data_IF_364482905596
#
_entry.id   IF_364482905596
#
_cell.length_a   1.000
_cell.length_b   1.000
_cell.length_c   1.000
_cell.angle_alpha   90.00
_cell.angle_beta   90.00
_cell.angle_gamma   90.00
#
_symmetry.space_group_name_H-M   'P 1'
#
loop_
_entity.id
_entity.type
_entity.pdbx_description
1 polymer ?
#
# COMPACT_ATOMS: atom_id res chain seq x y z
N UNK A 1 8.49 -14.06 24.81
CA UNK A 1 8.94 -15.19 24.46
C UNK A 1 10.02 -14.44 23.41
N UNK A 2 11.16 -14.26 23.12
CA UNK A 2 12.68 -14.14 22.47
C UNK A 2 12.99 -15.21 21.75
N UNK A 3 13.26 -14.67 20.10
CA UNK A 3 14.26 -15.25 19.04
C UNK A 3 14.81 -14.30 18.60
N UNK A 4 15.90 -15.08 17.63
CA UNK A 4 16.87 -15.00 16.93
C UNK A 4 16.78 -15.50 15.51
N UNK A 5 17.06 -14.45 14.45
CA UNK A 5 17.03 -14.93 12.84
C UNK A 5 18.28 -13.85 12.79
N UNK A 6 19.09 -14.46 11.49
CA UNK A 6 20.42 -13.76 10.63
C UNK A 6 19.23 -13.03 9.76
N UNK A 7 18.35 -13.09 9.85
CA UNK A 7 17.69 -11.81 8.66
C UNK A 7 16.08 -11.85 8.84
N UNK A 8 15.53 -10.63 9.46
CA UNK A 8 14.44 -10.30 9.46
C UNK A 8 14.12 -9.69 8.18
N UNK A 9 12.43 -10.01 8.02
CA UNK A 9 11.89 -9.38 6.81
C UNK A 9 10.31 -9.37 7.01
N UNK A 10 10.12 -7.71 7.35
CA UNK A 10 8.99 -7.60 7.30
C UNK A 10 7.97 -7.36 6.24
N UNK A 11 6.96 -7.94 6.03
CA UNK A 11 6.23 -8.24 4.91
C UNK A 11 5.93 -9.00 3.79
N UNK A 12 5.20 -10.12 3.75
CA UNK A 12 5.11 -11.25 2.83
C UNK A 12 4.28 -10.71 1.76
N UNK A 13 4.72 -9.96 1.17
CA UNK A 13 4.43 -9.50 -0.40
C UNK A 13 5.31 -9.88 -1.27
N UNK A 14 5.44 -9.48 -2.86
CA UNK A 14 6.29 -9.59 -3.73
C UNK A 14 7.97 -9.83 -3.33
N UNK A 15 8.08 -8.64 -3.03
CA UNK A 15 9.45 -7.75 -2.25
C UNK A 15 9.57 -9.50 -1.10
N UNK A 16 8.45 -9.01 -0.05
CA UNK A 16 9.64 -9.94 1.02
C UNK A 16 9.63 -11.64 0.77
N UNK A 17 8.64 -12.27 0.27
CA UNK A 17 8.60 -13.17 -0.52
C UNK A 17 9.92 -13.96 -1.48
N UNK A 18 10.67 -12.78 -2.54
CA UNK A 18 11.36 -12.97 -3.26
C UNK A 18 12.72 -13.14 -2.29
N UNK A 19 12.87 -11.63 -1.23
CA UNK A 19 13.77 -11.91 -0.22
C UNK A 19 13.82 -13.17 0.32
N UNK A 20 13.06 -13.33 1.21
CA UNK A 20 12.98 -14.81 2.00
C UNK A 20 13.62 -16.19 0.81
N UNK A 21 12.94 -16.32 -0.09
CA UNK A 21 13.37 -17.13 -0.70
C UNK A 21 14.67 -17.21 -0.95
N UNK A 22 15.35 -15.98 -1.72
CA UNK A 22 16.67 -15.46 -1.88
C UNK A 22 17.55 -15.70 -0.83
N UNK A 23 17.56 -15.03 0.51
CA UNK A 23 18.39 -14.95 1.76
C UNK A 23 18.27 -16.82 2.14
N UNK A 24 16.95 -17.37 2.37
CA UNK A 24 17.42 -18.71 2.72
C UNK A 24 17.99 -19.80 1.51
N UNK A 25 18.30 -19.57 0.32
CA UNK A 25 18.93 -20.47 -0.50
C UNK A 25 20.38 -20.11 -0.44
N UNK A 26 20.79 -19.01 0.37
CA UNK A 26 22.01 -18.28 0.85
C UNK A 26 21.97 -18.74 2.11
N UNK A 27 21.68 -20.07 2.46
CA UNK A 27 22.16 -20.69 3.77
C UNK A 27 21.53 -19.49 5.43
N UNK A 28 20.94 -18.67 5.19
CA UNK A 28 20.56 -17.82 6.08
C UNK A 28 19.22 -18.24 6.90
N UNK A 29 18.99 -17.95 8.08
CA UNK A 29 17.64 -18.37 8.87
C UNK A 29 16.95 -16.97 8.91
N UNK A 30 15.43 -17.20 8.32
CA UNK A 30 14.85 -15.92 7.98
C UNK A 30 13.83 -15.71 8.79
N UNK A 31 13.21 -15.19 9.25
CA UNK A 31 12.16 -14.77 9.79
C UNK A 31 11.04 -13.40 9.15
N UNK A 32 9.92 -14.25 8.32
CA UNK A 32 8.84 -13.63 7.37
C UNK A 32 7.75 -13.09 8.41
N UNK A 33 7.85 -11.93 8.26
CA UNK A 33 6.51 -11.40 9.88
C UNK A 33 5.69 -10.87 8.09
N UNK A 34 4.22 -10.96 8.08
CA UNK A 34 3.00 -10.04 7.74
C UNK A 34 2.26 -9.93 8.75
N UNK A 35 1.26 -8.74 8.64
CA UNK A 35 0.34 -8.40 9.25
C UNK A 35 -0.96 -9.67 8.77
N UNK A 36 -0.88 -9.76 7.42
CA UNK A 36 -2.13 -10.39 7.26
C UNK A 36 -2.14 -11.82 7.34
N UNK A 37 -3.15 -12.62 7.61
CA UNK A 37 -3.09 -14.15 7.69
C UNK A 37 -2.64 -15.41 6.81
N UNK A 38 -2.24 -14.71 5.59
CA UNK A 38 -1.94 -15.23 4.55
C UNK A 38 -0.86 -14.38 3.85
N UNK A 39 -0.25 -15.12 3.49
CA UNK A 39 1.31 -14.32 2.00
C UNK A 39 0.88 -13.83 0.86
N UNK A 40 1.17 -13.00 0.12
CA UNK A 40 0.60 -12.68 -0.89
C UNK A 40 0.62 -10.99 -1.14
N UNK A 41 0.96 -10.50 -0.05
CA UNK A 41 0.54 -8.70 0.42
C UNK A 41 -0.86 -8.58 -0.19
N UNK A 42 -1.18 -7.03 -1.42
CA UNK A 42 -2.13 -6.60 -1.81
C UNK A 42 -2.28 -7.11 -2.81
N UNK A 43 -1.24 -7.29 -3.91
CA UNK A 43 -1.67 -7.70 -5.29
C UNK A 43 -2.16 -9.52 -5.15
N UNK A 44 -1.51 -10.43 -4.57
CA UNK A 44 -2.20 -11.57 -4.59
C UNK A 44 -3.15 -11.86 -3.73
N UNK A 45 -3.78 -10.93 -2.34
CA UNK A 45 -4.21 -11.19 -1.86
C UNK A 45 -5.18 -11.81 -2.13
N UNK A 46 -5.96 -13.37 -1.14
CA UNK A 46 -6.32 -14.63 -1.76
C UNK A 46 -8.26 -14.00 -0.38
N UNK A 47 -8.70 -14.34 -0.86
CA UNK A 47 -9.72 -14.98 -0.43
C UNK A 47 -10.01 -16.15 0.54
N UNK A 48 -11.47 -16.17 1.44
CA UNK A 48 -11.52 -17.93 1.64
C UNK A 48 -12.17 -18.47 0.68
N UNK A 49 -11.61 -19.74 0.75
CA UNK A 49 -11.55 -20.94 -0.34
C UNK A 49 -11.58 -20.63 -1.48
N UNK A 50 -10.31 -19.59 -1.58
CA UNK A 50 -9.67 -19.38 -3.15
C UNK A 50 -8.66 -19.74 -3.35
N UNK A 51 -7.97 -20.59 -4.21
CA UNK A 51 -6.63 -20.55 -4.42
C UNK A 51 -5.11 -20.15 -5.04
N UNK A 52 -4.20 -20.25 -3.99
CA UNK A 52 -3.25 -18.89 -5.32
C UNK A 52 -3.05 -18.62 -6.01
N UNK A 53 -3.23 -17.64 -7.31
CA UNK A 53 -2.52 -17.46 -8.56
C UNK A 53 -1.46 -18.51 -8.81
N UNK A 54 -1.31 -18.46 -9.55
CA UNK A 54 -0.21 -19.72 -10.34
C UNK A 54 1.38 -18.70 -10.17
N UNK A 55 1.44 -17.58 -9.85
CA UNK A 55 2.79 -16.76 -9.81
C UNK A 55 3.33 -16.90 -7.87
N UNK A 56 2.23 -16.66 -7.19
CA UNK A 56 2.45 -16.63 -5.72
C UNK A 56 2.11 -18.15 -5.29
N UNK A 57 1.52 -19.44 -5.79
CA UNK A 57 1.45 -20.78 -5.71
C UNK A 57 2.82 -21.25 -6.16
N UNK A 58 3.74 -21.00 -7.05
CA UNK A 58 4.75 -21.42 -7.26
C UNK A 58 6.22 -20.86 -6.05
N UNK A 59 5.96 -19.52 -6.10
CA UNK A 59 6.60 -18.93 -5.01
C UNK A 59 6.62 -19.74 -3.60
N UNK A 60 5.58 -19.43 -2.82
CA UNK A 60 5.15 -20.08 -1.69
C UNK A 60 5.52 -21.42 -1.97
N UNK A 61 5.39 -22.90 -2.45
CA UNK A 61 5.79 -24.08 -2.90
C UNK A 61 7.25 -24.10 -2.77
N UNK A 62 8.24 -22.94 -3.63
CA UNK A 62 9.14 -22.91 -3.51
C UNK A 62 10.40 -22.45 -1.77
N UNK A 63 9.30 -21.70 -1.11
CA UNK A 63 9.77 -21.51 0.50
C UNK A 63 9.25 -22.15 1.44
N UNK A 64 8.31 -23.51 1.05
CA UNK A 64 7.79 -24.38 2.04
C UNK A 64 9.09 -25.80 2.25
N UNK A 65 9.73 -25.24 1.02
CA UNK A 65 10.96 -26.21 1.10
C UNK A 65 12.02 -26.17 1.98
N UNK A 66 11.67 -25.04 2.48
CA UNK A 66 12.96 -24.18 3.25
C UNK A 66 13.05 -24.23 4.32
N UNK A 67 13.73 -24.80 5.61
CA UNK A 67 13.43 -25.08 6.65
C UNK A 67 14.13 -24.33 7.53
N UNK A 68 14.93 -23.19 6.94
CA UNK A 68 15.55 -22.26 7.51
C UNK A 68 14.69 -20.81 7.38
N UNK A 69 13.57 -21.13 6.80
CA UNK A 69 12.34 -20.21 6.96
C UNK A 69 11.18 -19.91 7.83
N UNK A 70 10.87 -19.27 8.90
CA UNK A 70 10.21 -19.21 9.65
C UNK A 70 9.13 -18.24 8.96
N UNK A 71 7.76 -18.55 9.00
CA UNK A 71 6.68 -17.59 8.34
C UNK A 71 5.90 -17.18 9.59
N UNK A 72 5.24 -16.22 9.88
CA UNK A 72 5.07 -15.26 11.15
C UNK A 72 3.90 -14.71 10.54
N UNK A 73 2.23 -15.42 10.27
CA UNK A 73 1.74 -15.00 9.79
C UNK A 73 0.53 -13.73 11.20
N UNK A 74 -0.22 -12.99 10.23
CA UNK A 74 -0.95 -12.21 11.53
C UNK A 74 -0.46 -11.78 12.53
N UNK A 75 1.06 -11.35 11.88
CA UNK A 75 2.02 -10.53 13.42
C UNK A 75 2.30 -8.92 12.71
N UNK A 76 2.11 -8.31 13.54
CA UNK A 76 2.48 -6.91 13.64
C UNK A 76 3.60 -6.73 14.23
N UNK A 77 4.54 -5.35 13.30
CA UNK A 77 5.68 -5.03 14.17
C UNK A 77 5.00 -4.04 15.10
N UNK A 78 5.23 -3.88 16.47
CA UNK A 78 4.68 -2.82 17.29
C UNK A 78 5.44 -1.85 17.52
N UNK A 79 6.99 -2.24 17.98
CA UNK A 79 8.23 -1.32 18.25
C UNK A 79 9.41 -1.50 17.87
N UNK A 80 10.77 -0.85 17.31
CA UNK A 80 12.19 -1.46 17.18
C UNK A 80 12.09 -1.39 18.47
N UNK A 81 12.95 -1.84 19.27
CA UNK A 81 13.47 -2.68 20.16
C UNK A 81 15.32 -3.00 20.28
N UNK A 82 16.07 -1.90 21.43
CA UNK A 82 17.11 -1.56 20.77
C UNK A 82 17.74 -1.49 19.54
N UNK A 83 19.08 -1.79 19.21
CA UNK A 83 19.71 -1.54 17.70
C UNK A 83 19.16 -2.41 16.88
N UNK A 84 18.99 -3.70 17.26
CA UNK A 84 18.92 -4.96 15.95
C UNK A 84 17.40 -6.10 16.97
N UNK A 85 16.58 -5.27 17.29
CA UNK A 85 15.39 -5.88 17.65
C UNK A 85 13.92 -5.52 16.95
N UNK A 86 12.46 -6.49 17.51
CA UNK A 86 11.59 -5.51 16.86
C UNK A 86 10.92 -6.20 18.32
N UNK A 87 9.93 -5.51 18.40
CA UNK A 87 8.56 -5.97 19.26
C UNK A 87 7.35 -6.61 18.53
N UNK A 88 6.89 -7.61 18.53
CA UNK A 88 5.82 -8.28 17.93
C UNK A 88 5.04 -8.46 18.79
N UNK A 89 3.77 -8.51 17.70
CA UNK A 89 1.95 -8.84 17.80
C UNK A 89 1.75 -9.93 17.50
N UNK A 90 1.45 -10.88 17.55
CA UNK A 90 0.90 -12.12 16.77
C UNK A 90 0.00 -12.75 17.30
N UNK A 91 -1.03 -13.03 16.36
CA UNK A 91 -2.59 -13.62 16.99
C UNK A 91 -2.25 -14.99 17.69
N UNK A 92 -1.35 -15.65 17.39
CA UNK A 92 -0.92 -17.10 17.90
C UNK A 92 -0.44 -17.15 19.05
N UNK A 93 1.01 -15.91 19.06
CA UNK A 93 1.67 -16.03 20.63
C UNK A 93 1.83 -15.17 20.89
N UNK A 94 1.00 -13.97 21.07
CA UNK A 94 0.98 -12.73 21.81
C UNK A 94 2.38 -11.72 21.53
N UNK A 95 2.43 -11.44 22.53
CA UNK A 95 3.94 -10.37 22.36
C UNK A 95 5.12 -11.23 22.88
N UNK A 96 5.67 -10.92 21.30
CA UNK A 96 7.43 -11.64 21.56
C UNK A 96 7.92 -10.21 20.79
N UNK A 97 9.42 -10.96 21.09
CA UNK A 97 10.92 -10.13 20.75
C UNK A 97 11.78 -10.86 19.85
N UNK A 98 11.79 -10.38 19.47
CA UNK A 98 12.70 -11.24 17.68
C UNK A 98 14.25 -10.08 17.30
N UNK A 99 15.41 -10.81 17.77
CA UNK A 99 16.55 -10.19 16.84
C UNK A 99 17.02 -10.74 15.93
N UNK A 100 17.96 -9.46 15.34
CA UNK A 100 18.62 -10.03 13.98
C UNK A 100 20.11 -9.49 13.58
N UNK A 101 20.22 -10.19 12.38
CA UNK A 101 22.02 -9.41 12.19
C UNK A 101 21.52 -8.47 10.79
N UNK A 102 20.60 -8.56 9.77
CA UNK A 102 20.15 -8.30 9.09
C UNK A 102 18.67 -7.80 9.01
N UNK A 103 17.84 -6.41 8.65
CA UNK A 103 16.43 -6.41 8.52
C UNK A 103 16.03 -5.68 7.35
N UNK A 104 15.30 -6.59 7.02
CA UNK A 104 14.40 -6.17 5.50
C UNK A 104 13.36 -5.43 5.43
N UNK A 105 12.98 -4.64 5.13
CA UNK A 105 11.45 -3.57 5.23
C UNK A 105 11.32 -3.91 3.85
N UNK A 106 9.87 -4.93 3.50
CA UNK A 106 9.22 -5.12 2.60
C UNK A 106 7.59 -4.34 2.56
N UNK A 107 7.73 -3.23 3.48
CA UNK A 107 6.52 -2.74 3.70
C UNK A 107 5.30 -2.35 3.07
N UNK A 108 5.64 -1.99 1.79
CA UNK A 108 4.76 -1.91 0.77
C UNK A 108 4.48 -0.67 0.33
N UNK A 109 3.48 -0.27 -0.41
CA UNK A 109 2.41 0.86 -0.08
C UNK A 109 1.03 1.02 0.14
N UNK A 110 0.39 1.47 0.51
CA UNK A 110 -1.11 1.91 1.07
C UNK A 110 -1.70 3.11 -0.26
N UNK A 111 -2.74 3.24 -0.34
CA UNK A 111 -3.98 3.80 -1.82
C UNK A 111 -3.81 5.46 -0.64
N UNK A 112 -3.63 6.13 -1.45
CA UNK A 112 -3.97 7.35 -1.17
C UNK A 112 -5.33 7.68 -1.54
N UNK A 113 -6.02 8.15 -0.33
CA UNK A 113 -7.23 8.21 -0.13
C UNK A 113 -7.19 10.23 -0.16
N UNK A 114 -8.02 10.72 -1.45
CA UNK A 114 -8.52 12.12 -0.71
C UNK A 114 -9.34 12.32 -0.87
N UNK A 115 -10.07 13.57 0.77
CA UNK A 115 -11.29 13.92 0.78
C UNK A 115 -12.22 14.32 -0.52
N UNK A 116 -13.41 14.11 -0.64
CA UNK A 116 -14.07 14.90 -1.49
C UNK A 116 -15.71 14.90 -0.53
N UNK A 117 -16.28 15.60 -0.56
CA UNK A 117 -18.09 15.70 0.11
C UNK A 117 -18.36 14.66 -0.10
N UNK A 118 -18.62 13.99 1.22
CA UNK A 118 -19.10 12.77 1.52
C UNK A 118 -18.55 11.45 1.47
N UNK A 119 -16.75 11.77 1.47
CA UNK A 119 -16.29 10.47 1.41
C UNK A 119 -16.06 9.98 2.48
N UNK A 120 -16.72 9.85 3.54
CA UNK A 120 -17.41 8.88 4.95
C UNK A 120 -18.07 8.47 4.61
N UNK A 121 -19.44 8.35 3.74
CA UNK A 121 -20.69 7.75 3.47
C UNK A 121 -20.26 6.36 3.74
N UNK A 122 -21.13 5.46 4.28
CA UNK A 122 -21.06 4.18 3.93
C UNK A 122 -21.07 3.30 2.97
N UNK A 123 -20.13 2.88 2.01
CA UNK A 123 -20.20 2.82 0.63
C UNK A 123 -19.00 3.36 0.00
N UNK A 124 -18.84 4.40 0.62
CA UNK A 124 -17.33 4.72 0.37
C UNK A 124 -16.31 4.44 0.68
N UNK A 125 -15.47 3.60 -0.37
CA UNK A 125 -14.56 3.59 -0.13
C UNK A 125 -12.96 3.41 -0.96
N UNK A 126 -11.84 3.07 -0.36
CA UNK A 126 -10.59 3.45 -1.69
C UNK A 126 -10.81 2.32 -3.15
N UNK A 127 -10.09 2.63 -3.90
CA UNK A 127 -10.38 1.72 -4.84
C UNK A 127 -9.54 -0.02 -4.60
N UNK A 128 -8.56 0.11 -3.95
CA UNK A 128 -7.62 -0.85 -3.27
C UNK A 128 -8.43 -2.00 -2.31
N UNK A 129 -9.14 -0.86 -1.56
CA UNK A 129 -10.08 -1.71 -0.55
C UNK A 129 -11.34 -2.26 -1.01
N UNK A 130 -11.90 -1.37 -2.27
CA UNK A 130 -13.14 -2.85 -2.57
C UNK A 130 -12.24 -4.07 -3.13
N UNK A 131 -11.20 -3.91 -3.80
CA UNK A 131 -10.99 -5.17 -4.55
C UNK A 131 -10.90 -5.99 -3.27
N UNK A 132 -10.04 -5.50 -1.82
CA UNK A 132 -9.73 -6.33 -1.02
C UNK A 132 -10.88 -7.02 -0.40
N UNK A 133 -12.23 -5.73 -0.20
CA UNK A 133 -13.32 -6.45 0.48
C UNK A 133 -13.86 -7.55 -0.15
N UNK A 134 -13.98 -6.99 -1.53
CA UNK A 134 -14.60 -8.14 -2.57
C UNK A 134 -14.04 -9.54 -2.66
N UNK A 135 -12.32 -9.77 -2.38
CA UNK A 135 -11.41 -10.77 -2.17
C UNK A 135 -11.96 -11.59 -0.82
N UNK A 136 -11.70 -10.60 0.00
CA UNK A 136 -12.59 -10.97 1.76
C UNK A 136 -14.09 -11.88 1.79
N UNK A 137 -14.26 -11.47 0.74
CA UNK A 137 -15.82 -12.12 0.66
C UNK A 137 -17.26 -10.93 0.77
N UNK A 138 -17.01 -9.83 0.90
CA UNK A 138 -18.24 -8.83 0.78
C UNK A 138 -18.80 -9.39 -0.63
N UNK A 139 -20.14 -9.49 -0.63
CA UNK A 139 -20.93 -9.54 -1.85
C UNK A 139 -20.86 -8.58 -2.68
N UNK A 140 -20.87 -8.00 -3.62
CA UNK A 140 -21.41 -6.96 -4.56
C UNK A 140 -21.96 -7.11 -5.97
N UNK A 141 -22.67 -8.37 -5.69
CA UNK A 141 -23.39 -8.74 -6.91
C UNK A 141 -24.94 -7.70 -7.19
N UNK A 142 -25.36 -8.01 -8.56
CA UNK A 142 -25.49 -6.84 -9.30
C UNK A 142 -26.37 -5.24 -8.60
N UNK A 143 -24.67 -4.63 -7.78
CA UNK A 143 -24.55 -3.39 -6.65
C UNK A 143 -24.14 -2.41 -8.41
N UNK A 144 -24.40 -1.14 -8.54
CA UNK A 144 -24.20 -0.33 -9.08
C UNK A 144 -23.05 0.50 -8.62
N UNK A 145 -21.83 0.32 -9.18
CA UNK A 145 -20.45 0.62 -8.10
C UNK A 145 -19.86 1.89 -9.63
N UNK A 146 -19.38 2.84 -8.89
CA UNK A 146 -18.27 3.86 -9.61
C UNK A 146 -17.17 3.47 -9.07
N UNK A 147 -16.14 3.76 -10.21
CA UNK A 147 -14.77 3.42 -9.76
C UNK A 147 -14.03 4.49 -9.85
N UNK A 148 -13.38 5.32 -9.16
CA UNK A 148 -12.77 7.01 -9.50
C UNK A 148 -11.24 7.46 -9.02
N UNK A 149 -10.41 8.43 -9.33
CA UNK A 149 -9.22 8.18 -9.03
C UNK A 149 -8.08 8.54 -9.64
N UNK A 150 -6.86 7.56 -9.76
CA UNK A 150 -5.93 7.90 -11.10
C UNK A 150 -5.47 6.36 -11.08
N UNK A 151 -4.90 5.97 -12.35
CA UNK A 151 -3.95 4.81 -12.44
C UNK A 151 -4.66 3.52 -12.49
N UNK A 152 -3.64 2.45 -13.10
CA UNK A 152 -3.97 0.96 -13.19
C UNK A 152 -4.74 0.40 -12.46
N UNK A 153 -4.56 0.78 -10.78
CA UNK A 153 -5.00 0.53 -9.69
C UNK A 153 -6.99 0.56 -10.48
N UNK A 154 -7.39 1.24 -10.67
CA UNK A 154 -9.18 1.61 -11.32
C UNK A 154 -9.61 0.40 -11.96
N UNK A 155 -8.20 0.04 -12.86
CA UNK A 155 -8.72 -1.07 -13.64
C UNK A 155 -8.69 -2.33 -12.93
N UNK A 156 -7.89 -3.09 -11.78
CA UNK A 156 -7.94 -3.66 -11.22
C UNK A 156 -9.23 -3.87 -10.26
N UNK A 157 -9.54 -2.48 -9.99
CA UNK A 157 -10.54 -2.72 -8.94
C UNK A 157 -12.00 -2.82 -10.14
N UNK A 158 -12.23 -2.19 -11.49
CA UNK A 158 -12.93 -2.63 -12.70
C UNK A 158 -13.23 -4.43 -12.46
N UNK A 159 -11.92 -4.80 -12.60
CA UNK A 159 -11.95 -6.39 -13.21
C UNK A 159 -12.65 -7.31 -11.90
N UNK A 160 -11.99 -7.31 -10.81
CA UNK A 160 -12.39 -7.51 -9.63
C UNK A 160 -13.90 -7.17 -9.22
N UNK A 161 -14.65 -6.61 -9.20
CA UNK A 161 -16.29 -5.93 -9.20
C UNK A 161 -16.74 -6.50 -10.29
N UNK A 162 -16.50 -6.52 -11.69
CA UNK A 162 -17.36 -7.30 -12.04
C UNK A 162 -17.42 -8.57 -12.03
N UNK A 163 -16.25 -9.40 -12.35
CA UNK A 163 -15.92 -10.71 -12.20
C UNK A 163 -17.30 -11.43 -10.88
N UNK A 164 -16.86 -10.41 -9.42
CA UNK A 164 -17.50 -10.76 -8.48
C UNK A 164 -19.77 -10.44 -8.81
N UNK A 165 -19.75 -9.78 -10.15
CA UNK A 165 -20.99 -9.53 -10.67
C UNK A 165 -21.87 -8.23 -9.93
N UNK A 166 -20.40 -7.50 -10.18
CA UNK A 166 -21.42 -5.79 -9.43
C UNK A 166 -21.45 -5.31 -10.75
N UNK A 167 -22.25 -4.06 -11.31
CA UNK A 167 -23.00 -3.55 -11.84
C UNK A 167 -22.23 -1.92 -12.06
N UNK A 168 -20.72 -2.01 -12.97
CA UNK A 168 -19.69 -1.02 -12.66
C UNK A 168 -20.11 0.06 -13.36
N UNK A 169 -21.03 0.85 -12.92
CA UNK A 169 -21.47 2.32 -13.95
C UNK A 169 -20.49 3.57 -14.62
N UNK A 170 -19.59 3.36 -13.87
CA UNK A 170 -18.68 4.47 -14.62
C UNK A 170 -16.99 3.85 -14.01
N UNK A 171 -16.25 4.61 -14.92
CA UNK A 171 -15.15 4.92 -14.11
C UNK A 171 -14.73 5.99 -14.67
N UNK A 172 -14.23 7.01 -13.28
CA UNK A 172 -13.43 8.45 -13.62
C UNK A 172 -12.62 8.20 -13.23
N UNK A 173 -11.67 8.82 -14.42
CA UNK A 173 -10.15 8.60 -14.27
C UNK A 173 -9.63 10.16 -14.32
N UNK A 174 -8.83 10.68 -13.44
CA UNK A 174 -8.69 12.09 -13.40
C UNK A 174 -7.34 12.28 -14.26
N UNK A 175 -6.75 11.33 -14.85
CA UNK A 175 -5.47 11.86 -16.02
C UNK A 175 -6.36 12.02 -17.42
N UNK A 176 -5.51 12.87 -18.05
CA UNK A 176 -5.97 13.25 -19.27
C UNK A 176 -6.63 12.06 -20.68
N UNK A 177 -7.72 11.68 -21.23
CA UNK A 177 -7.89 10.81 -22.51
C UNK A 177 -6.12 10.94 -23.18
N UNK A 178 -5.66 11.97 -23.49
CA UNK A 178 -3.96 11.69 -24.14
C UNK A 178 -3.04 11.30 -23.06
N UNK A 179 -2.91 11.53 -21.93
CA UNK A 179 -2.04 10.74 -21.39
C UNK A 179 -2.31 9.19 -21.09
N UNK A 180 -3.72 8.85 -20.71
CA UNK A 180 -4.38 7.67 -20.94
C UNK A 180 -3.67 6.79 -22.38
N UNK A 181 -4.33 7.28 -23.58
CA UNK A 181 -4.15 7.13 -24.48
C UNK A 181 -2.42 6.68 -25.08
N UNK A 182 -1.48 7.83 -24.43
CA UNK A 182 0.24 7.84 -24.52
C UNK A 182 0.34 6.45 -23.74
N UNK A 183 0.17 6.38 -22.63
CA UNK A 183 0.69 5.17 -21.66
C UNK A 183 0.16 4.21 -22.56
N UNK A 184 -1.17 3.95 -23.22
CA UNK A 184 -2.12 2.22 -23.70
C UNK A 184 -0.43 2.25 -24.86
N UNK A 185 -0.47 2.87 -25.56
CA UNK A 185 0.86 2.98 -26.81
C UNK A 185 2.16 2.38 -26.33
N UNK A 186 2.11 2.92 -25.16
CA UNK A 186 3.46 2.86 -24.45
C UNK A 186 3.52 1.10 -23.85
N UNK A 187 2.62 0.27 -23.89
CA UNK A 187 1.98 -0.85 -23.46
C UNK A 187 3.00 -1.43 -24.49
N UNK A 188 3.35 -1.74 -25.94
CA UNK A 188 3.42 -1.99 -26.99
C UNK A 188 5.00 -2.85 -26.51
N UNK A 189 5.54 -1.90 -25.55
CA UNK A 189 7.22 -1.63 -25.36
C UNK A 189 7.29 -2.87 -23.99
N UNK A 190 5.74 -3.61 -23.65
CA UNK A 190 5.90 -4.56 -22.27
C UNK A 190 4.85 -5.71 -22.65
N UNK A 191 5.16 -6.52 -23.78
CA UNK A 191 4.43 -7.37 -24.07
C UNK A 191 3.38 -8.04 -23.17
N UNK A 192 3.98 -8.76 -22.19
CA UNK A 192 3.28 -9.39 -20.86
C UNK A 192 2.23 -8.11 -20.06
N UNK A 193 2.42 -7.08 -19.99
CA UNK A 193 1.43 -5.73 -19.43
C UNK A 193 0.35 -5.73 -20.51
N UNK A 194 0.71 -5.69 -22.07
CA UNK A 194 -0.21 -5.55 -22.58
C UNK A 194 -0.92 -5.93 -22.47
N UNK A 195 -0.82 -7.55 -22.70
CA UNK A 195 -1.70 -9.20 -22.45
C UNK A 195 -2.64 -9.10 -21.61
N UNK A 196 -2.11 -8.11 -20.21
CA UNK A 196 -2.81 -8.33 -19.03
C UNK A 196 -3.74 -7.35 -18.98
N UNK A 197 -3.31 -6.09 -19.85
CA UNK A 197 -4.24 -4.73 -20.06
C UNK A 197 -5.58 -5.52 -21.25
N UNK A 198 -5.24 -6.27 -22.34
CA UNK A 198 -6.30 -6.85 -22.88
C UNK A 198 -7.06 -7.67 -22.28
N UNK A 199 -7.20 -8.23 -21.36
CA UNK A 199 -7.65 -9.41 -20.43
C UNK A 199 -8.26 -8.52 -19.72
N UNK A 200 -8.13 -7.21 -19.67
CA UNK A 200 -8.68 -6.21 -17.92
C UNK A 200 -9.96 -5.60 -19.10
N UNK A 201 -9.69 -5.61 -20.68
CA UNK A 201 -10.66 -4.24 -21.51
C UNK A 201 -11.81 -5.45 -21.64
N UNK A 202 -11.71 -6.86 -21.41
CA UNK A 202 -13.13 -7.32 -20.90
C UNK A 202 -14.24 -6.65 -20.48
N UNK A 203 -13.66 -5.94 -19.30
CA UNK A 203 -14.25 -5.24 -18.34
C UNK A 203 -14.88 -4.04 -18.49
N UNK A 204 -14.54 -3.18 -20.03
CA UNK A 204 -15.01 -1.72 -20.18
C UNK A 204 -16.38 -2.32 -20.89
N UNK A 205 -16.52 -3.63 -21.39
CA UNK A 205 -17.99 -3.79 -22.20
C UNK A 205 -19.41 -2.82 -21.71
N UNK A 206 -19.95 -1.44 -22.18
CA UNK A 206 -21.92 -1.14 -21.53
C UNK A 206 -20.80 -0.39 -20.26
N UNK A 207 -19.60 -0.03 -20.27
CA UNK A 207 -19.08 1.22 -19.24
C UNK A 207 -18.69 2.89 -19.87
N UNK A 208 -19.22 3.57 -19.00
CA UNK A 208 -18.82 4.77 -18.92
C UNK A 208 -17.19 4.94 -18.46
N UNK A 209 -16.00 4.87 -19.45
CA UNK A 209 -14.67 5.70 -18.95
C UNK A 209 -14.65 7.26 -18.88
N UNK A 210 -14.49 7.77 -18.25
CA UNK A 210 -14.30 9.06 -18.11
C UNK A 210 -12.96 9.57 -17.67
N UNK A 211 -12.26 10.05 -18.89
CA UNK A 211 -11.35 10.62 -17.92
C UNK A 211 -11.08 12.31 -17.98
N UNK A 212 -10.03 12.70 -17.74
CA UNK A 212 -10.23 14.10 -17.45
C UNK A 212 -11.09 14.92 -16.13
N UNK A 213 -11.70 13.47 -15.54
CA UNK A 213 -12.56 13.89 -14.70
C UNK A 213 -12.53 13.19 -13.17
N UNK A 214 -13.16 13.50 -11.52
CA UNK A 214 -13.26 13.45 -10.23
C UNK A 214 -14.64 13.30 -10.17
N UNK A 215 -14.41 12.92 -8.91
CA UNK A 215 -15.77 12.61 -7.84
C UNK A 215 -15.53 13.97 -7.42
N UNK A 216 -16.73 14.73 -7.06
CA UNK A 216 -17.01 16.08 -6.70
C UNK A 216 -17.41 15.79 -5.15
N UNK A 217 -18.51 14.91 -5.41
CA UNK A 217 -19.20 14.53 -3.85
C UNK A 217 -19.90 12.87 -4.14
N UNK A 218 -20.41 12.34 -3.06
CA UNK A 218 -21.46 11.45 -2.67
C UNK A 218 -22.31 11.93 -1.49
N UNK A 219 -23.64 11.79 -2.68
CA UNK A 219 -24.92 12.07 -1.79
C UNK A 219 -25.52 10.36 -1.01
N UNK A 220 -25.99 10.39 0.13
CA UNK A 220 -27.49 9.90 0.66
C UNK A 220 -27.42 9.36 1.68
N UNK A 221 -28.82 9.18 2.25
CA UNK A 221 -29.17 9.13 3.74
C UNK A 221 -28.44 8.07 4.32
N UNK A 222 -27.83 7.78 5.50
CA UNK A 222 -27.27 6.81 6.49
C UNK A 222 -25.91 6.28 5.21
N UNK A 223 -26.01 5.81 3.68
CA UNK A 223 -25.33 5.59 3.35
C UNK A 223 -25.27 6.35 1.66
N UNK A 224 -23.95 5.81 0.87
CA UNK A 224 -24.32 6.15 -0.68
C UNK A 224 -25.64 5.98 -1.51
N UNK A 225 -25.87 6.98 -2.19
CA UNK A 225 -26.97 6.35 -2.90
C UNK A 225 -26.86 7.22 -4.50
N UNK A 226 -26.28 8.54 -4.46
CA UNK A 226 -25.59 9.19 -5.66
C UNK A 226 -24.41 10.00 -5.53
N UNK A 227 -23.78 9.89 -6.47
CA UNK A 227 -22.44 10.60 -6.85
C UNK A 227 -22.31 11.39 -7.64
N UNK A 228 -22.00 12.90 -7.78
CA UNK A 228 -22.04 13.82 -8.53
C UNK A 228 -20.27 13.73 -9.06
N UNK A 229 -20.16 13.80 -10.48
CA UNK A 229 -18.98 13.97 -10.94
C UNK A 229 -18.66 15.08 -11.68
N UNK A 230 -17.40 15.67 -11.85
CA UNK A 230 -16.94 16.73 -12.51
C UNK A 230 -15.98 16.36 -13.31
N UNK A 231 -16.70 16.80 -14.63
CA UNK A 231 -15.63 16.32 -16.28
C UNK A 231 -15.07 17.25 -16.83
N UNK A 232 -14.03 16.67 -17.45
CA UNK A 232 -13.74 17.95 -18.91
C UNK A 232 -12.82 19.11 -18.46
N UNK A 233 -12.76 19.46 -17.22
CA UNK A 233 -12.12 20.51 -16.95
C UNK A 233 -13.30 21.52 -17.23
N UNK A 234 -13.95 21.43 -17.87
CA UNK A 234 -14.62 22.34 -18.25
C UNK A 234 -16.16 22.44 -17.25
N UNK A 235 -16.42 22.31 -15.85
CA UNK A 235 -17.66 22.36 -15.00
C UNK A 235 -18.44 21.79 -15.06
N UNK A 236 -18.21 20.41 -16.20
CA UNK A 236 -20.06 19.88 -16.27
C UNK A 236 -19.93 18.90 -15.19
N UNK A 237 -21.03 18.83 -14.46
CA UNK A 237 -21.22 18.07 -13.46
C UNK A 237 -22.33 17.28 -14.18
N UNK A 238 -22.34 15.57 -13.75
CA UNK A 238 -23.08 14.57 -13.97
C UNK A 238 -23.30 13.50 -12.44
N UNK A 239 -24.75 13.58 -12.33
CA UNK A 239 -24.98 12.68 -11.56
C UNK A 239 -25.31 11.36 -11.38
N UNK A 240 -24.54 10.59 -10.83
CA UNK A 240 -24.86 9.39 -11.35
C UNK A 240 -25.54 8.56 -9.99
N UNK A 241 -26.94 7.89 -9.80
CA UNK A 241 -27.33 6.44 -9.16
C UNK A 241 -26.09 5.57 -9.06
N UNK A 242 -25.56 5.38 -7.69
CA UNK A 242 -24.64 4.63 -7.26
C UNK A 242 -24.76 3.88 -5.55
N UNK A 243 -24.42 2.29 -5.55
CA UNK A 243 -24.56 1.93 -4.04
C UNK A 243 -23.16 1.64 -3.54
N UNK A 244 -22.49 1.93 -3.82
CA UNK A 244 -21.04 2.02 -3.53
C UNK A 244 -20.72 3.45 -4.68
N UNK A 245 -19.15 3.78 -4.11
CA UNK A 245 -18.26 4.43 -4.84
C UNK A 245 -16.84 4.17 -4.08
N UNK A 246 -15.79 3.63 -5.22
CA UNK A 246 -14.61 3.35 -5.05
C UNK A 246 -13.46 4.24 -5.17
N UNK A 247 -12.83 5.09 -4.67
CA UNK A 247 -12.32 6.15 -4.82
C UNK A 247 -10.34 6.28 -4.72
N UNK A 248 -9.32 6.03 -5.52
CA UNK A 248 -8.01 5.73 -4.66
C UNK A 248 -6.89 6.86 -6.16
N UNK A 249 -5.77 7.51 -5.47
CA UNK A 249 -5.92 8.75 -5.96
C UNK A 249 -3.98 8.09 -6.38
N UNK A 250 -3.52 6.58 -6.53
CA UNK A 250 -2.68 6.39 -6.06
C UNK A 250 -2.13 5.70 -5.26
N UNK A 251 -0.98 5.28 -5.24
CA UNK A 251 -0.19 4.63 -3.79
C UNK A 251 0.74 5.80 -3.01
N UNK A 252 1.26 5.67 -1.41
CA UNK A 252 2.15 5.99 -0.54
C UNK A 252 2.58 4.85 -0.28
N UNK A 253 4.02 5.03 0.07
CA UNK A 253 4.85 4.07 0.18
C UNK A 253 4.87 3.84 1.94
N UNK A 254 4.44 2.86 2.50
CA UNK A 254 4.29 2.68 3.96
C UNK A 254 5.75 2.87 4.58
N UNK A 255 6.21 3.98 4.76
CA UNK A 255 7.54 4.34 5.92
C UNK A 255 7.98 4.17 7.28
N UNK A 256 6.33 3.63 7.86
CA UNK A 256 6.68 4.07 9.47
C UNK A 256 7.81 3.35 10.04
N UNK A 257 8.03 1.93 9.62
CA UNK A 257 9.03 1.47 10.48
C UNK A 257 9.88 2.09 10.06
N UNK A 258 10.53 2.13 8.82
CA UNK A 258 11.38 3.12 8.42
C UNK A 258 12.20 4.37 9.20
N UNK A 259 11.24 5.03 9.24
CA UNK A 259 11.08 6.77 9.84
C UNK A 259 11.46 6.44 11.47
N UNK A 260 10.86 5.30 12.25
CA UNK A 260 11.48 4.73 13.66
C UNK A 260 13.11 4.80 13.40
N UNK A 261 13.28 3.72 12.78
CA UNK A 261 14.68 3.24 12.96
C UNK A 261 15.65 4.71 12.10
N UNK A 262 15.15 5.50 11.82
CA UNK A 262 16.25 6.32 11.44
C UNK A 262 16.57 6.55 9.69
N UNK A 263 15.84 5.90 8.76
CA UNK A 263 15.97 5.69 7.60
C UNK A 263 15.86 6.81 6.80
N UNK A 264 16.96 7.65 5.90
CA UNK A 264 16.39 8.65 5.17
C UNK A 264 15.30 8.41 4.33
N UNK A 265 14.56 9.34 4.05
CA UNK A 265 13.50 9.36 3.47
C UNK A 265 13.48 10.44 1.86
N UNK A 266 13.09 10.03 1.19
CA UNK A 266 13.37 10.96 -0.15
C UNK A 266 11.89 11.99 -0.11
N UNK A 267 11.95 13.01 -0.75
CA UNK A 267 11.18 14.08 -1.02
C UNK A 267 9.89 13.55 -1.38
N UNK A 268 9.98 12.62 -2.36
CA UNK A 268 8.67 11.92 -2.64
C UNK A 268 8.00 11.06 -1.74
N UNK A 269 8.40 10.74 -0.40
CA UNK A 269 8.11 9.81 0.60
C UNK A 269 8.44 8.31 0.83
N UNK A 270 9.57 8.34 -0.10
CA UNK A 270 10.35 6.37 -0.43
C UNK A 270 11.41 6.70 0.95
N UNK A 271 11.75 5.46 1.05
CA UNK A 271 12.84 4.84 1.62
C UNK A 271 13.78 5.19 0.60
N UNK A 272 15.10 5.79 0.64
CA UNK A 272 16.37 5.75 0.13
C UNK A 272 17.05 4.83 -0.03
N UNK A 273 17.10 4.16 -0.83
CA UNK A 273 18.09 3.04 -0.76
C UNK A 273 19.29 3.26 -1.97
N UNK A 274 20.21 2.39 -1.77
CA UNK A 274 21.54 2.00 -2.64
C UNK A 274 20.83 0.87 -3.72
N UNK A 275 21.51 0.52 -4.78
CA UNK A 275 21.92 -0.30 -5.67
C UNK A 275 21.48 -1.47 -4.98
N UNK A 276 22.18 -2.13 -3.78
CA UNK A 276 22.19 -3.16 -3.05
C UNK A 276 20.94 -3.41 -1.94
N UNK A 277 20.28 -2.27 -2.40
CA UNK A 277 18.74 -2.26 -1.63
C UNK A 277 19.08 -1.96 0.03
N UNK A 278 20.52 -0.95 0.30
CA UNK A 278 20.82 -0.81 1.43
C UNK A 278 19.85 0.37 2.35
N UNK A 279 19.83 0.93 3.19
CA UNK A 279 19.21 2.22 3.20
C UNK A 279 20.22 2.92 4.15
N UNK A 280 20.33 4.01 4.31
CA UNK A 280 21.27 5.14 5.21
C UNK A 280 21.34 4.46 6.45
N UNK A 281 20.65 3.58 7.32
CA UNK A 281 21.05 2.66 8.42
C UNK A 281 21.71 1.31 8.25
N UNK A 282 22.92 1.51 9.14
CA UNK A 282 23.82 -0.22 8.58
C UNK A 282 22.56 -1.34 8.77
N UNK A 283 23.00 -2.70 8.28
CA UNK A 283 22.15 -3.53 9.18
C UNK A 283 20.49 -3.77 8.23
N UNK A 284 19.80 -2.69 7.95
CA UNK A 284 18.57 -2.29 7.59
C UNK A 284 18.74 -1.81 5.87
N UNK A 285 17.95 -3.04 4.97
CA UNK A 285 17.42 -2.63 3.51
C UNK A 285 16.11 -2.71 3.58
N UNK A 286 15.93 -2.53 1.74
CA UNK A 286 14.25 -2.02 1.90
C UNK A 286 14.44 -2.54 0.20
N UNK A 287 12.69 -2.64 0.54
CA UNK A 287 12.08 -3.71 -1.33
C UNK A 287 11.07 -3.18 -1.59
N UNK A 288 11.08 -3.23 -2.94
CA UNK A 288 9.38 -2.98 -3.09
C UNK A 288 8.98 -1.81 -2.86
N UNK A 289 7.02 -1.71 -3.30
CA UNK A 289 6.70 -0.54 -3.08
C UNK A 289 7.31 0.62 -1.75
N UNK A 290 7.67 0.29 -0.81
CA UNK A 290 8.07 1.44 -0.02
C UNK A 290 9.68 2.22 -0.59
N UNK A 291 9.83 1.61 -1.61
CA UNK A 291 11.65 2.06 -1.92
C UNK A 291 10.81 3.13 -3.42
N UNK A 292 9.77 2.91 -3.98
CA UNK A 292 8.91 3.08 -4.59
C UNK A 292 7.86 2.83 -5.39
N UNK A 293 6.91 3.33 -6.35
CA UNK A 293 5.76 2.55 -6.85
C UNK A 293 5.88 2.19 -8.22
N UNK A 294 6.46 0.73 -8.15
CA UNK A 294 6.76 0.05 -9.42
C UNK A 294 5.86 -0.74 -9.95
N UNK A 295 5.41 -1.48 -8.97
CA UNK A 295 4.65 -2.67 -8.94
C UNK A 295 4.74 -3.82 -8.37
N UNK A 296 4.50 -5.04 -8.91
CA UNK A 296 4.62 -6.69 -8.35
C UNK A 296 5.73 -7.20 -8.87
N UNK A 297 6.36 -6.66 -10.32
CA UNK A 297 7.17 -7.37 -10.80
C UNK A 297 8.80 -6.44 -10.53
N UNK A 298 8.69 -5.00 -10.49
CA UNK A 298 10.08 -4.40 -9.60
C UNK A 298 10.26 -4.89 -8.02
N UNK A 299 9.36 -5.02 -7.34
CA UNK A 299 9.14 -5.51 -6.11
C UNK A 299 9.83 -6.91 -5.66
N UNK A 300 9.57 -8.00 -6.68
CA UNK A 300 9.97 -8.87 -6.45
C UNK A 300 11.27 -9.24 -7.15
N UNK A 301 11.99 -8.42 -7.89
CA UNK A 301 12.97 -8.56 -8.49
C UNK A 301 14.41 -7.93 -7.32
N UNK A 302 13.62 -6.40 -6.43
CA UNK A 302 14.08 -5.46 -5.65
C UNK A 302 14.37 -6.54 -4.38
N UNK A 303 13.36 -7.20 -3.85
CA UNK A 303 13.02 -8.49 -2.73
C UNK A 303 14.71 -9.23 -3.23
N UNK A 304 14.42 -10.10 -4.14
CA UNK A 304 15.72 -10.99 -4.32
C UNK A 304 17.05 -9.91 -4.33
N UNK A 305 17.30 -8.88 -4.87
CA UNK A 305 18.41 -7.98 -4.76
C UNK A 305 18.52 -7.90 -3.16
N UNK A 306 18.05 -7.39 -2.54
CA UNK A 306 17.90 -6.88 -0.77
C UNK A 306 18.29 -8.83 0.01
N UNK A 307 17.30 -9.68 -0.24
CA UNK A 307 17.88 -10.85 0.12
C UNK A 307 19.04 -11.48 -0.18
N UNK A 308 19.36 -11.39 -1.05
CA UNK A 308 21.26 -12.10 -1.45
C UNK A 308 21.78 -10.98 -0.98
N UNK A 309 21.46 -9.46 -1.18
CA UNK A 309 22.86 -8.60 0.08
C UNK A 309 22.58 -8.27 1.25
N UNK A 310 21.48 -9.05 1.55
CA UNK A 310 21.31 -9.23 2.95
C UNK A 310 22.38 -10.54 3.43
N UNK A 311 22.23 -11.80 2.80
CA UNK A 311 22.98 -13.05 2.90
C UNK A 311 24.49 -13.02 2.78
N UNK A 312 25.00 -11.68 2.00
CA UNK A 312 26.42 -11.67 1.29
C UNK A 312 26.50 -12.61 0.25
N UNK A 313 25.47 -12.82 -0.56
CA UNK A 313 25.25 -13.65 -1.51
C UNK A 313 25.52 -12.45 -3.52
N UNK A 314 26.06 -12.82 -4.29
CA UNK A 314 26.07 -12.29 -5.35
C UNK A 314 25.61 -12.93 -6.39
N UNK A 315 25.05 -13.77 -6.54
CA UNK A 315 24.55 -14.90 -7.80
C UNK A 315 23.73 -13.95 -8.43
N UNK A 316 24.15 -13.99 -9.98
CA UNK A 316 22.71 -13.71 -10.70
C UNK A 316 22.65 -11.68 -10.69
N UNK A 317 23.32 -11.40 -10.02
CA UNK A 317 23.15 -9.96 -10.23
C UNK A 317 23.44 -9.25 -11.15
N UNK A 318 23.84 -9.41 -12.22
CA UNK A 318 23.58 -8.58 -13.48
C UNK A 318 22.39 -8.55 -14.40
N UNK A 319 22.19 -10.08 -13.63
CA UNK A 319 20.65 -10.20 -14.83
C UNK A 319 19.24 -9.38 -14.19
N UNK A 320 19.44 -9.17 -12.62
CA UNK A 320 18.70 -8.77 -11.86
C UNK A 320 18.58 -7.37 -12.27
N UNK A 321 19.59 -6.53 -12.04
CA UNK A 321 19.76 -5.35 -12.13
C UNK A 321 19.16 -5.02 -13.62
N UNK A 322 19.22 -5.58 -15.11
CA UNK A 322 19.01 -5.27 -15.72
C UNK A 322 17.29 -5.68 -15.84
N UNK A 323 16.82 -6.26 -14.94
CA UNK A 323 15.15 -6.92 -15.08
C UNK A 323 14.64 -5.30 -14.00
N UNK A 324 15.59 -4.95 -13.16
CA UNK A 324 14.95 -3.86 -12.25
C UNK A 324 15.04 -2.73 -13.29
N UNK A 325 15.90 -2.01 -13.73
CA UNK A 325 15.69 -1.21 -14.53
C UNK A 325 14.86 -1.47 -15.86
N UNK A 326 14.62 -2.49 -16.26
CA UNK A 326 13.49 -2.47 -17.53
C UNK A 326 11.84 -1.85 -16.63
N UNK A 327 12.07 -2.51 -15.28
CA UNK A 327 10.47 -2.01 -14.86
C UNK A 327 10.38 -0.92 -13.95
N UNK A 328 11.97 -0.68 -13.66
CA UNK A 328 11.76 0.86 -12.71
C UNK A 328 11.33 2.12 -14.36
N UNK A 329 12.07 1.67 -15.41
CA UNK A 329 11.46 2.80 -16.53
C UNK A 329 9.88 2.29 -17.23
N UNK A 330 9.43 1.08 -16.37
CA UNK A 330 8.04 1.07 -16.29
C UNK A 330 6.90 1.86 -15.44
N UNK A 331 7.11 1.66 -14.12
CA UNK A 331 7.28 2.49 -13.17
C UNK A 331 6.93 4.12 -13.71
N UNK A 332 7.78 4.43 -14.09
CA UNK A 332 7.92 6.08 -14.50
C UNK A 332 6.79 6.10 -15.59
N UNK A 333 6.77 5.21 -16.56
CA UNK A 333 5.64 5.50 -17.23
C UNK A 333 4.57 5.89 -16.77
N UNK A 334 4.17 4.84 -15.60
CA UNK A 334 3.16 4.89 -14.99
C UNK A 334 2.93 5.74 -14.29
N UNK A 335 3.87 6.48 -13.55
CA UNK A 335 3.82 7.79 -12.72
C UNK A 335 3.62 9.13 -13.73
N UNK A 336 4.35 9.25 -14.33
CA UNK A 336 4.26 9.89 -15.65
C UNK A 336 2.81 10.45 -16.39
N UNK A 337 1.91 9.00 -16.34
CA UNK A 337 0.89 9.08 -17.31
C UNK A 337 -0.50 9.41 -16.21
N UNK A 338 -0.27 9.24 -14.73
CA UNK A 338 -1.48 9.09 -13.93
C UNK A 338 -0.50 10.37 -12.57
N UNK A 339 0.21 10.98 -12.79
CA UNK A 339 0.57 12.05 -12.22
C UNK A 339 -0.44 13.08 -11.80
N UNK A 340 -1.35 13.47 -10.59
CA UNK A 340 -2.38 13.78 -9.89
C UNK A 340 -2.14 15.40 -10.38
N UNK A 341 -3.38 15.53 -11.21
CA UNK A 341 -3.49 17.28 -11.76
C UNK A 341 -4.57 17.90 -10.22
N UNK A 342 -4.18 19.26 -10.62
CA UNK A 342 -4.42 20.14 -9.72
C UNK A 342 -5.99 20.34 -8.93
N UNK A 343 -6.75 19.78 -10.02
CA UNK A 343 -8.12 19.13 -9.54
C UNK A 343 -8.12 17.98 -8.44
N UNK A 344 -7.13 17.17 -8.34
CA UNK A 344 -7.14 16.50 -7.23
C UNK A 344 -6.52 16.89 -6.42
N UNK A 345 -5.46 18.06 -6.87
CA UNK A 345 -4.64 18.29 -5.26
C UNK A 345 -5.27 19.72 -4.66
N UNK A 346 -6.25 20.21 -5.26
CA UNK A 346 -7.44 21.27 -4.82
C UNK A 346 -7.86 20.44 -3.04
N UNK A 347 -7.98 21.49 -2.22
CA UNK A 347 -8.78 20.54 -0.95
C UNK A 347 -10.04 20.99 -1.55
N UNK A 348 -11.02 20.20 -0.86
CA UNK A 348 -12.70 20.40 -1.30
C UNK A 348 -13.14 21.38 -0.35
N UNK A 349 -14.12 21.78 0.16
CA UNK A 349 -14.98 22.72 0.61
C UNK A 349 -14.90 22.62 2.34
N UNK A 350 -14.68 23.32 2.82
CA UNK A 350 -14.42 23.41 4.15
C UNK A 350 -14.86 22.36 5.40
N UNK A 351 -16.09 22.18 4.89
CA UNK A 351 -17.32 21.66 5.86
C UNK A 351 -16.71 20.19 5.67
N UNK A 352 -15.68 19.53 4.85
CA UNK A 352 -15.15 18.04 4.50
C UNK A 352 -14.65 17.33 5.67
N UNK A 353 -14.55 16.36 5.90
CA UNK A 353 -13.94 15.63 7.07
C UNK A 353 -12.34 15.52 6.42
N UNK A 354 -11.52 15.74 6.95
CA UNK A 354 -10.29 15.68 6.94
C UNK A 354 -9.40 14.20 7.52
N UNK A 355 -10.48 14.62 8.92
CA UNK A 355 -9.76 13.33 9.69
C UNK A 355 -11.21 12.61 10.16
N UNK A 356 -11.75 11.04 9.76
CA UNK A 356 -12.50 10.70 9.53
C UNK A 356 -12.43 9.57 10.96
N UNK A 357 -11.37 9.66 11.93
CA UNK A 357 -11.30 8.94 13.42
C UNK A 357 -11.47 9.65 14.12
N UNK A 358 -11.86 10.93 14.09
CA UNK A 358 -11.77 12.26 15.42
C UNK A 358 -13.00 13.30 14.86
N UNK A 359 -13.32 13.06 13.83
CA UNK A 359 -14.66 14.43 12.82
C UNK A 359 -13.86 15.38 12.92
N UNK A 360 -12.72 15.38 12.31
CA UNK A 360 -11.91 17.20 11.88
C UNK A 360 -12.75 17.41 10.76
N UNK A 361 -12.80 18.50 10.23
CA UNK A 361 -12.84 19.26 8.85
C UNK A 361 -11.68 19.83 8.39
N UNK A 362 -11.84 19.95 7.25
CA UNK A 362 -10.31 21.04 6.41
C UNK A 362 -10.35 22.02 7.02
N UNK A 363 -11.44 22.77 7.02
CA UNK A 363 -11.60 24.08 7.32
C UNK A 363 -11.35 24.13 8.95
N UNK A 364 -11.56 23.56 9.79
CA UNK A 364 -10.93 23.31 10.90
C UNK A 364 -9.65 23.65 11.24
N UNK A 365 -8.53 22.23 10.30
CA UNK A 365 -7.42 22.40 10.08
C UNK A 365 -6.48 23.72 9.55
N UNK A 366 -7.51 24.21 8.41
CA UNK A 366 -6.98 25.64 7.73
C UNK A 366 -6.09 26.18 8.42
N UNK A 367 -6.70 26.79 9.57
CA UNK A 367 -6.76 27.76 10.40
C UNK A 367 -5.44 27.66 11.02
N UNK A 368 -4.41 26.69 10.71
CA UNK A 368 -3.43 26.36 11.08
C UNK A 368 -2.10 26.23 10.65
N UNK A 369 -0.92 26.65 11.08
CA UNK A 369 0.66 26.69 9.81
C UNK A 369 0.88 25.44 9.94
N UNK A 370 0.96 24.43 10.39
CA UNK A 370 1.21 22.81 10.43
C UNK A 370 0.67 21.94 10.70
N UNK A 371 1.08 20.57 10.59
CA UNK A 371 0.23 19.35 10.56
C UNK A 371 0.92 18.79 11.98
N UNK A 372 1.50 19.89 13.03
CA UNK A 372 1.73 19.48 14.37
C UNK A 372 0.65 20.37 15.48
N UNK A 373 0.57 21.47 14.75
CA UNK A 373 -0.26 22.52 15.52
C UNK A 373 -2.18 21.93 15.47
N UNK A 374 -2.10 21.62 14.09
CA UNK A 374 -3.79 21.20 13.86
C UNK A 374 -3.99 19.65 14.34
N UNK A 375 -2.66 19.18 14.77
CA UNK A 375 -2.84 17.56 15.51
C UNK A 375 -3.15 17.96 16.88
N UNK A 376 -2.70 19.07 17.37
CA UNK A 376 -2.49 19.27 19.05
C UNK A 376 -3.75 20.01 19.35
N UNK A 377 -4.70 20.86 18.60
CA UNK A 377 -5.26 21.15 18.62
C UNK A 377 -6.90 21.08 18.29
N UNK A 378 -6.88 20.41 16.90
CA UNK A 378 -7.96 19.35 16.49
C UNK A 378 -8.09 18.03 16.64
N UNK A 379 -7.36 17.02 17.23
CA UNK A 379 -6.54 15.78 16.86
C UNK A 379 -6.59 15.19 15.98
N UNK A 380 -6.54 15.82 14.85
CA UNK A 380 -6.69 15.41 13.89
C UNK A 380 -5.31 14.03 13.82
N UNK A 381 -5.25 13.02 12.72
CA UNK A 381 -4.25 12.04 12.74
C UNK A 381 -3.68 11.78 14.50
N UNK A 382 -4.68 11.46 15.57
CA UNK A 382 -4.59 11.01 16.81
C UNK A 382 -5.32 9.60 17.09
N UNK A 383 -6.11 9.65 16.16
CA UNK A 383 -7.19 8.08 16.40
C UNK A 383 -6.35 7.05 15.95
N UNK A 384 -7.37 5.86 15.71
CA UNK A 384 -6.66 4.26 15.34
C UNK A 384 -5.98 4.21 13.98
N UNK A 385 -5.89 4.81 13.14
CA UNK A 385 -4.89 5.23 12.06
C UNK A 385 -3.81 5.82 12.14
N UNK A 386 -3.68 6.81 13.46
CA UNK A 386 -2.71 7.45 13.68
C UNK A 386 -1.62 8.54 12.33
N UNK A 387 -3.46 8.71 11.98
CA UNK A 387 -2.52 9.88 10.68
C UNK A 387 -2.05 9.14 9.12
N UNK A 388 -2.07 8.40 9.02
CA UNK A 388 -1.91 7.25 8.12
C UNK A 388 -2.77 8.05 6.55
N UNK A 389 -4.03 8.11 7.17
CA UNK A 389 -5.13 8.78 5.98
C UNK A 389 -5.04 10.18 5.93
N UNK A 390 -5.72 11.24 6.80
CA UNK A 390 -5.55 12.64 6.85
C UNK A 390 -4.14 12.79 6.85
N UNK A 391 -3.16 12.53 7.51
CA UNK A 391 -1.74 12.92 6.83
C UNK A 391 -1.21 13.30 5.80
N UNK A 392 -1.29 12.14 4.70
CA UNK A 392 -1.52 11.97 3.74
C UNK A 392 -2.20 13.14 2.73
N UNK A 393 -3.42 13.39 3.10
CA UNK A 393 -4.18 14.12 2.43
C UNK A 393 -3.69 15.82 2.77
N UNK A 394 -3.34 16.08 4.05
CA UNK A 394 -2.89 17.25 4.43
C UNK A 394 -1.37 17.56 3.55
N UNK A 395 -0.75 16.45 3.82
CA UNK A 395 0.66 16.90 3.02
C UNK A 395 0.34 17.04 1.29
N UNK A 396 -0.63 16.73 0.87
CA UNK A 396 -0.97 17.51 -0.33
C UNK A 396 -1.52 18.48 -0.69
N UNK A 397 -2.03 18.50 0.21
CA UNK A 397 -3.47 19.92 0.19
C UNK A 397 -2.41 21.34 0.83
N UNK A 398 -1.71 21.00 1.78
CA UNK A 398 -1.01 22.59 2.69
C UNK A 398 0.18 22.08 2.74
N UNK A 399 1.40 21.27 2.12
CA UNK A 399 2.41 20.72 2.12
C UNK A 399 2.98 20.07 3.20
N UNK A 400 2.19 20.13 4.67
CA UNK A 400 2.45 19.58 5.70
C UNK A 400 3.40 18.27 5.85
N UNK A 401 4.70 18.54 6.58
CA UNK A 401 5.20 17.35 6.40
C UNK A 401 4.72 16.49 7.78
N UNK A 402 4.57 15.19 7.53
CA UNK A 402 3.92 14.22 9.32
C UNK A 402 5.09 13.61 9.61
N UNK A 403 5.42 14.49 11.33
CA UNK A 403 6.64 13.99 12.51
C UNK A 403 7.13 12.29 12.54
N UNK A 404 8.09 11.83 12.79
CA UNK A 404 8.01 10.57 13.21
C UNK A 404 7.03 9.87 13.66
N UNK A 405 6.87 8.95 13.09
CA UNK A 405 6.03 8.02 13.86
C UNK A 405 6.38 7.51 15.36
N UNK A 406 5.57 7.76 16.13
CA UNK A 406 6.11 7.28 17.85
C UNK A 406 5.73 6.10 17.86
N UNK A 407 6.09 4.62 18.45
CA UNK A 407 5.41 3.36 18.91
C UNK A 407 4.58 3.26 19.93
N UNK A 408 3.69 2.85 20.15
CA UNK A 408 3.64 1.57 19.18
C UNK A 408 3.23 2.15 18.08
N UNK A 409 3.07 1.41 16.90
CA UNK A 409 3.14 2.10 15.52
C UNK A 409 1.41 1.61 15.30
N UNK A 410 1.11 0.53 16.09
CA UNK A 410 -0.63 0.25 15.91
C UNK A 410 -0.80 -0.18 17.48
N UNK A 411 -2.39 -0.40 17.91
CA UNK A 411 -2.56 -0.86 19.14
C UNK A 411 -2.36 -1.94 19.61
N UNK A 412 -1.56 -2.14 20.69
CA UNK A 412 -1.19 -3.59 21.23
C UNK A 412 -1.78 -3.53 22.63
N UNK A 413 -1.65 -5.36 23.08
CA UNK A 413 -1.95 -5.26 24.11
C UNK A 413 -0.98 -5.23 25.57
N UNK A 414 -1.70 -4.82 26.50
CA UNK A 414 -0.75 -4.43 27.58
C UNK A 414 0.29 -5.52 27.53
N UNK A 415 0.01 -6.91 28.07
CA UNK A 415 0.95 -7.90 27.47
C UNK A 415 2.40 -8.24 26.90
N UNK A 416 1.38 -7.67 25.66
CA UNK A 416 3.31 -7.44 24.46
C UNK A 416 3.48 -6.15 24.80
N UNK A 417 3.54 -5.23 25.51
CA UNK A 417 4.20 -4.21 26.05
C UNK A 417 5.24 -4.30 27.23
N UNK A 418 4.78 -5.46 27.81
CA UNK A 418 5.19 -5.95 29.11
C UNK A 418 6.17 -7.17 28.26
N UNK A 419 5.96 -8.02 27.39
CA UNK A 419 7.59 -8.52 26.96
C UNK A 419 8.79 -8.02 26.57
N UNK A 420 8.48 -6.53 26.64
CA UNK A 420 9.70 -5.65 25.85
C UNK A 420 10.57 -5.43 27.40
N UNK A 421 10.04 -5.31 28.10
CA UNK A 421 10.51 -5.53 29.49
C UNK A 421 11.19 -6.40 30.55
N UNK A 422 10.47 -7.57 29.55
CA UNK A 422 11.93 -8.87 30.70
C UNK A 422 12.96 -9.02 30.28
N UNK A 423 13.50 -8.94 31.05
CA UNK A 423 15.34 -9.41 30.98
C UNK A 423 15.62 -10.91 30.44
N UNK A 424 16.79 -11.25 29.78
CA UNK A 424 16.95 -12.30 29.77
C UNK A 424 17.25 -13.11 30.27
N UNK A 425 16.75 -14.38 30.88
CA UNK A 425 16.97 -15.36 32.05
C UNK A 425 19.04 -15.16 32.06
N UNK A 426 19.37 -15.53 33.24
CA UNK A 426 21.04 -15.63 32.96
C UNK A 426 21.30 -16.50 32.21
N UNK A 427 22.16 -16.37 31.88
CA UNK A 427 23.04 -17.30 30.66
C UNK A 427 23.77 -18.25 32.02
N UNK A 428 23.26 -19.68 32.35
CA UNK A 428 23.50 -20.51 33.20
C UNK A 428 24.91 -21.41 32.38
#
# INVERSE_FOLDING_TARGET
>A
MRYHYDIVIVGAGPAGLNAASAAARAGATVALLDDNPRAGGQIWRQGPGHAPQAPLRDLLTAISGQSAITHWPSTRVIAPLGPRGLLLESAECGGACVSYERLILATGARERLLPFAGWTLPGVTGAGALQALIKGGVPVRGERIVIAGSGPLLIAALATARAAGARVVAVVEQASAFDVARFGISLLATPGKLRQAVGLTRGFAGLHYWTSSIVEEARGDGRVEQVTIRRGGEARRVVLDCDRVASGYGLVPNITLAQALGCAISEAGEIVVDDDQRTSVEGVLAAGECTGVGGAELAGVEGEIAGLAASGAAEGRAALDAQRERWRRFGRRVETAFALWDAARTPPADATLLCRCEDVSIGEVRTFASWREAKLHTRCGMGTCQGRICGTAANLYFGWQSGAPRPPFSPAQIGTLMAAAAEPPPLE
#
